data_IF_909396546481
#
_entry.id   IF_909396546481
#
_cell.length_a   1.000
_cell.length_b   1.000
_cell.length_c   1.000
_cell.angle_alpha   90.00
_cell.angle_beta   90.00
_cell.angle_gamma   90.00
#
_symmetry.space_group_name_H-M   'P 1'
#
loop_
_entity.id
_entity.type
_entity.pdbx_description
1 polymer ?
#
# COMPACT_ATOMS: atom_id res chain seq x y z
N UNK A 1 30.84 35.33 45.67
CA UNK A 1 29.76 35.68 44.89
C UNK A 1 29.21 35.03 43.66
N UNK A 2 28.38 33.46 44.02
CA UNK A 2 28.49 32.71 42.86
C UNK A 2 26.80 33.06 41.77
N UNK A 3 27.07 33.98 40.99
CA UNK A 3 25.80 33.78 39.86
C UNK A 3 24.94 32.34 39.55
N UNK A 4 23.96 31.80 40.68
CA UNK A 4 23.25 30.87 40.45
C UNK A 4 22.40 31.27 38.93
N UNK A 5 22.82 31.05 37.54
CA UNK A 5 21.80 30.67 36.51
C UNK A 5 20.70 30.31 36.59
N UNK A 6 19.62 31.25 37.03
CA UNK A 6 18.24 30.66 36.65
C UNK A 6 17.86 29.94 35.68
N UNK A 7 17.76 28.69 35.90
CA UNK A 7 17.07 28.07 34.91
C UNK A 7 15.53 28.13 34.48
N UNK A 8 15.42 28.56 33.25
CA UNK A 8 14.57 28.48 32.59
C UNK A 8 13.36 27.20 32.72
N UNK A 9 11.83 27.43 33.02
CA UNK A 9 11.16 26.82 33.36
C UNK A 9 10.95 25.52 32.40
N UNK A 10 11.18 25.78 31.07
CA UNK A 10 11.04 25.23 29.98
C UNK A 10 11.97 24.23 30.34
N UNK A 11 13.28 24.32 30.71
CA UNK A 11 14.21 23.11 30.49
C UNK A 11 14.05 22.39 32.07
N UNK A 12 13.46 22.50 33.20
CA UNK A 12 12.49 21.99 34.13
C UNK A 12 11.36 20.85 33.21
N UNK A 13 10.92 20.90 32.78
CA UNK A 13 10.04 20.13 32.03
C UNK A 13 10.09 19.38 30.97
N UNK A 14 11.38 19.94 30.37
CA UNK A 14 11.65 19.35 28.78
C UNK A 14 13.81 19.18 29.08
N UNK A 15 13.73 18.36 30.30
CA UNK A 15 15.91 18.53 30.10
C UNK A 15 16.45 18.19 29.15
N UNK A 16 17.20 18.40 28.17
CA UNK A 16 17.74 18.27 27.14
C UNK A 16 18.56 17.34 27.34
N UNK A 17 18.19 15.90 27.11
CA UNK A 17 18.48 14.54 26.63
C UNK A 17 20.18 14.69 26.19
N UNK A 18 20.69 15.34 25.64
CA UNK A 18 22.54 16.06 25.06
C UNK A 18 22.87 17.03 25.32
N UNK A 19 23.51 16.88 25.92
CA UNK A 19 25.20 18.20 26.27
C UNK A 19 25.57 18.48 25.32
N UNK A 20 26.21 19.87 25.42
CA UNK A 20 27.62 19.96 24.30
C UNK A 20 28.89 19.06 24.78
N UNK A 21 28.59 18.52 26.03
CA UNK A 21 29.69 17.55 26.19
C UNK A 21 29.30 16.23 25.42
N UNK A 22 28.50 15.66 25.33
CA UNK A 22 28.19 13.99 24.75
C UNK A 22 28.40 14.34 23.38
N UNK A 23 28.55 15.80 22.21
CA UNK A 23 29.27 15.55 21.13
C UNK A 23 30.32 15.98 20.98
N UNK A 24 30.78 16.54 22.00
CA UNK A 24 32.52 16.13 22.17
C UNK A 24 33.69 14.85 22.70
N UNK A 25 32.63 14.28 23.56
CA UNK A 25 33.14 13.44 23.89
C UNK A 25 34.26 11.99 22.59
N UNK A 26 35.05 11.34 23.08
CA UNK A 26 35.35 10.56 22.24
C UNK A 26 35.39 9.02 22.97
N UNK A 27 33.68 8.57 23.08
CA UNK A 27 33.37 7.68 23.57
C UNK A 27 33.36 6.67 22.83
N UNK A 28 34.83 5.53 23.37
CA UNK A 28 34.88 4.71 23.03
C UNK A 28 33.52 3.21 23.55
N UNK A 29 32.66 3.09 22.59
CA UNK A 29 31.84 2.51 22.14
C UNK A 29 31.05 2.27 20.80
N UNK A 30 30.96 1.19 20.00
CA UNK A 30 30.33 0.93 18.13
C UNK A 30 28.76 1.05 18.90
N UNK A 31 28.24 1.80 18.66
CA UNK A 31 26.79 1.99 18.97
C UNK A 31 26.51 1.83 17.19
N UNK A 32 25.06 1.02 16.93
CA UNK A 32 25.16 0.54 15.72
C UNK A 32 25.19 1.59 14.36
N UNK A 33 25.59 1.00 13.06
CA UNK A 33 25.12 1.47 12.07
C UNK A 33 23.83 1.51 12.19
N UNK A 34 23.09 2.98 11.70
CA UNK A 34 21.62 3.04 11.86
C UNK A 34 21.04 2.59 10.89
N UNK A 35 20.50 1.97 11.00
CA UNK A 35 19.48 1.15 10.70
C UNK A 35 18.76 1.57 9.44
N UNK A 36 18.81 3.53 9.45
CA UNK A 36 18.31 4.25 8.17
C UNK A 36 19.50 3.72 7.05
N UNK A 37 20.46 3.74 7.39
CA UNK A 37 21.52 3.62 6.02
C UNK A 37 21.07 1.66 5.42
N UNK A 38 21.12 1.25 6.24
CA UNK A 38 20.65 -0.43 5.92
C UNK A 38 19.59 -0.04 4.77
N UNK A 39 18.47 0.64 4.99
CA UNK A 39 17.35 0.70 4.39
C UNK A 39 17.51 1.38 2.84
N UNK A 40 18.37 2.34 3.57
CA UNK A 40 18.65 3.04 2.28
C UNK A 40 19.54 2.66 0.76
N UNK A 41 20.75 1.49 1.25
CA UNK A 41 21.26 0.53 0.73
C UNK A 41 21.13 -0.29 0.04
N UNK A 42 19.32 -1.05 1.05
CA UNK A 42 18.67 -1.93 0.19
C UNK A 42 17.66 -1.27 -0.75
N UNK A 43 17.05 0.15 -0.55
CA UNK A 43 16.27 0.58 -1.49
C UNK A 43 17.05 1.21 -2.93
N UNK A 44 18.34 1.42 -2.51
CA UNK A 44 19.49 1.64 -4.24
C UNK A 44 20.16 0.40 -4.86
N UNK A 45 19.66 -0.68 -3.73
CA UNK A 45 20.13 -1.82 -4.75
C UNK A 45 18.86 -2.39 -5.45
N UNK A 46 17.38 -1.81 -4.45
CA UNK A 46 16.41 -2.46 -5.24
C UNK A 46 16.31 -1.34 -6.92
N UNK A 47 16.38 -0.27 -6.65
CA UNK A 47 16.07 0.42 -7.81
C UNK A 47 16.99 0.08 -9.12
N UNK A 48 18.71 -0.28 -8.67
CA UNK A 48 19.36 -0.72 -9.83
C UNK A 48 18.94 -1.81 -10.50
N UNK A 49 18.36 -2.70 -9.65
CA UNK A 49 17.63 -4.30 -9.69
C UNK A 49 16.72 -3.57 -11.17
N UNK A 50 15.62 -2.89 -10.71
CA UNK A 50 14.76 -2.22 -11.95
C UNK A 50 15.33 -1.61 -12.96
N UNK A 51 16.22 -1.05 -12.60
CA UNK A 51 17.01 -0.61 -13.95
C UNK A 51 17.67 -1.21 -15.00
N UNK A 52 18.56 -1.97 -14.44
CA UNK A 52 18.76 -3.50 -14.99
C UNK A 52 17.84 -4.83 -15.68
N UNK A 53 16.61 -4.65 -15.34
CA UNK A 53 15.60 -5.49 -15.58
C UNK A 53 14.76 -4.73 -16.90
N UNK A 54 14.83 -3.92 -16.61
CA UNK A 54 14.38 -2.49 -17.23
C UNK A 54 15.58 -2.60 -19.29
N UNK A 55 16.63 -2.38 -18.40
CA UNK A 55 17.58 -2.26 -19.97
C UNK A 55 17.43 -3.58 -20.58
N UNK A 56 17.46 -4.79 -19.53
CA UNK A 56 17.31 -6.32 -20.23
C UNK A 56 15.89 -6.32 -21.40
N UNK A 57 14.75 -6.14 -20.52
CA UNK A 57 13.56 -5.96 -21.29
C UNK A 57 13.50 -5.32 -22.37
N UNK A 58 14.08 -4.39 -22.60
CA UNK A 58 14.28 -3.61 -23.85
C UNK A 58 14.88 -3.84 -24.95
N UNK A 59 16.16 -5.25 -24.30
CA UNK A 59 16.85 -5.17 -25.51
C UNK A 59 16.26 -6.52 -26.00
N UNK A 60 15.58 -7.28 -25.33
CA UNK A 60 15.11 -8.77 -25.93
C UNK A 60 13.80 -7.95 -26.50
N UNK A 61 13.24 -6.95 -26.26
CA UNK A 61 12.20 -6.30 -27.20
C UNK A 61 12.45 -5.55 -28.38
N UNK A 62 13.82 -5.05 -28.31
CA UNK A 62 14.81 -4.83 -29.55
C UNK A 62 14.80 -6.07 -30.61
N UNK A 63 15.65 -6.80 -30.08
CA UNK A 63 15.43 -8.19 -30.43
C UNK A 63 14.20 -9.01 -31.13
N UNK A 64 13.19 -8.98 -30.26
CA UNK A 64 11.95 -9.54 -30.91
C UNK A 64 11.53 -8.80 -31.85
N UNK A 65 11.18 -7.06 -32.36
CA UNK A 65 11.55 -6.46 -33.38
C UNK A 65 11.77 -6.44 -34.46
N UNK A 66 13.42 -6.95 -33.94
CA UNK A 66 14.27 -7.28 -35.46
C UNK A 66 14.16 -8.78 -36.10
N UNK A 67 13.88 -9.73 -35.00
CA UNK A 67 13.33 -10.71 -35.28
C UNK A 67 12.15 -11.05 -36.48
N UNK A 68 10.93 -10.32 -35.97
CA UNK A 68 9.58 -9.86 -36.32
C UNK A 68 9.83 -9.21 -37.90
N UNK A 69 10.61 -8.57 -38.12
CA UNK A 69 10.89 -7.72 -39.31
C UNK A 69 11.75 -8.66 -40.14
N UNK A 70 12.48 -9.58 -39.57
CA UNK A 70 13.25 -10.66 -40.50
C UNK A 70 12.29 -12.22 -40.87
N UNK A 71 11.27 -12.36 -40.00
CA UNK A 71 10.30 -12.96 -40.46
C UNK A 71 9.17 -12.59 -41.57
N UNK A 72 9.29 -11.69 -41.41
CA UNK A 72 8.08 -10.68 -42.60
C UNK A 72 9.02 -10.91 -43.77
N UNK A 73 9.82 -10.64 -43.91
CA UNK A 73 11.25 -10.90 -45.16
C UNK A 73 11.01 -12.74 -45.83
N UNK A 74 11.09 -13.65 -44.60
CA UNK A 74 11.31 -14.57 -44.95
C UNK A 74 10.24 -15.53 -45.53
N UNK A 75 8.92 -14.63 -45.01
CA UNK A 75 7.38 -15.57 -44.99
C UNK A 75 7.45 -15.23 -46.84
N UNK A 76 7.95 -14.61 -47.15
CA UNK A 76 7.60 -13.54 -48.88
C UNK A 76 8.70 -14.28 -49.71
N UNK A 77 8.99 -15.42 -49.46
CA UNK A 77 9.78 -16.01 -50.33
C UNK A 77 9.27 -17.28 -50.82
N UNK A 78 8.55 -18.05 -50.22
CA UNK A 78 7.32 -19.08 -50.50
C UNK A 78 6.16 -18.81 -52.11
N UNK A 79 5.81 -17.98 -52.13
CA UNK A 79 5.32 -17.87 -53.13
C UNK A 79 5.21 -17.17 -54.56
N UNK A 80 5.74 -18.44 -55.54
CA UNK A 80 6.37 -18.74 -56.96
C UNK A 80 5.87 -17.51 -57.53
N UNK A 81 6.71 -16.79 -58.84
CA UNK A 81 6.96 -15.93 -59.79
C UNK A 81 5.74 -16.44 -60.80
N UNK A 82 5.67 -15.50 -62.32
CA UNK A 82 6.96 -15.04 -62.23
C UNK A 82 6.18 -13.42 -63.26
N UNK A 83 7.61 -12.79 -63.11
CA UNK A 83 7.08 -11.54 -63.69
C UNK A 83 7.69 -11.65 -65.61
N UNK A 84 6.82 -10.03 -66.40
CA UNK A 84 8.33 -9.21 -66.19
C UNK A 84 7.91 -7.77 -66.51
N UNK A 85 8.99 -6.75 -65.97
CA UNK A 85 9.11 -5.47 -67.01
C UNK A 85 8.14 -4.29 -67.25
N UNK A 86 8.49 -3.25 -66.39
CA UNK A 86 8.87 -2.12 -67.23
C UNK A 86 8.85 -0.82 -66.05
N UNK A 87 9.90 -0.69 -65.16
CA UNK A 87 10.83 0.31 -65.83
C UNK A 87 10.37 1.73 -65.45
N UNK A 88 10.51 2.97 -64.85
CA UNK A 88 10.47 4.41 -64.49
C UNK A 88 9.72 5.07 -63.73
N UNK A 89 9.41 6.14 -63.28
CA UNK A 89 10.71 6.87 -62.73
C UNK A 89 10.54 8.29 -61.96
N UNK A 90 10.20 8.92 -61.51
CA UNK A 90 10.23 10.02 -60.53
C UNK A 90 9.03 10.89 -60.88
N UNK A 91 8.47 11.33 -59.74
CA UNK A 91 7.50 11.97 -59.42
C UNK A 91 8.67 13.38 -58.92
N UNK A 92 8.23 14.40 -59.90
CA UNK A 92 9.12 15.81 -60.07
C UNK A 92 7.46 16.60 -60.29
N UNK A 93 7.35 17.09 -59.07
CA UNK A 93 6.67 18.34 -58.67
C UNK A 93 6.81 19.38 -60.02
N UNK A 94 6.61 19.59 -60.76
CA UNK A 94 6.24 21.12 -61.82
C UNK A 94 5.10 21.61 -61.89
N UNK A 95 5.40 22.74 -60.93
CA UNK A 95 4.35 24.02 -61.89
C UNK A 95 2.86 23.70 -62.14
N UNK A 96 2.33 24.64 -61.90
CA UNK A 96 1.05 25.63 -61.87
C UNK A 96 1.71 26.77 -63.04
N UNK A 97 1.43 26.23 -64.54
CA UNK A 97 0.94 27.57 -65.25
C UNK A 97 -0.09 27.59 -65.91
N UNK A 98 -0.70 28.36 -66.10
CA UNK A 98 -2.12 28.39 -66.52
C UNK A 98 -2.04 28.67 -68.03
N UNK A 99 -2.56 27.22 -69.13
CA UNK A 99 -2.81 27.42 -70.20
C UNK A 99 -3.99 27.92 -70.46
N UNK A 100 -4.24 29.70 -70.42
CA UNK A 100 -4.62 30.25 -71.39
C UNK A 100 -4.32 30.16 -73.05
N UNK A 101 -4.71 29.16 -73.30
CA UNK A 101 -4.50 28.62 -74.74
C UNK A 101 -5.89 28.32 -75.73
N UNK A 102 -6.85 29.40 -75.48
CA UNK A 102 -8.01 28.44 -76.40
C UNK A 102 -7.55 28.95 -77.88
N UNK A 103 -7.06 27.89 -78.33
CA UNK A 103 -7.73 27.66 -79.92
C UNK A 103 -8.25 28.42 -80.81
N UNK A 104 -8.30 29.33 -81.34
CA UNK A 104 -8.19 29.10 -83.14
C UNK A 104 -9.52 29.85 -83.50
N UNK A 105 -8.89 30.45 -84.46
CA UNK A 105 -10.54 30.75 -85.52
C UNK A 105 -11.37 31.65 -85.15
N UNK A 106 -10.92 33.31 -85.12
CA UNK A 106 -11.54 34.40 -85.58
C UNK A 106 -11.77 34.01 -87.07
N UNK A 107 -12.56 33.16 -87.95
CA UNK A 107 -12.93 33.54 -89.25
C UNK A 107 -14.23 33.93 -89.08
N UNK A 108 -14.19 35.22 -90.09
CA UNK A 108 -14.98 36.15 -90.33
C UNK A 108 -16.33 35.44 -91.34
N UNK A 109 -17.62 35.28 -90.67
CA UNK A 109 -18.86 34.87 -91.70
C UNK A 109 -19.24 34.80 -92.64
N UNK A 110 -18.20 35.02 -93.41
CA UNK A 110 -18.47 35.43 -94.90
C UNK A 110 -18.06 34.41 -96.18
N UNK A 111 -16.81 33.91 -95.55
CA UNK A 111 -16.28 32.94 -96.39
C UNK A 111 -16.35 31.48 -96.24
N UNK A 112 -17.43 31.00 -95.47
CA UNK A 112 -17.27 29.57 -94.69
C UNK A 112 -19.11 28.67 -95.98
N UNK A 113 -19.63 29.58 -96.17
CA UNK A 113 -20.79 29.50 -96.75
C UNK A 113 -20.95 29.26 -98.56
N UNK A 114 -19.96 29.87 -99.33
CA UNK A 114 -19.13 29.56 -100.25
C UNK A 114 -18.45 28.22 -100.79
N UNK A 115 -17.72 27.99 -99.29
CA UNK A 115 -16.76 26.28 -99.45
C UNK A 115 -17.82 25.67 -99.12
N UNK A 116 -18.96 25.62 -98.10
CA UNK A 116 -19.94 24.38 -98.22
C UNK A 116 -20.42 24.31 -99.23
N UNK A 117 -21.11 24.80 -99.91
CA UNK A 117 -21.15 24.62 -101.52
C UNK A 117 -20.66 23.74 -102.32
N UNK A 118 -19.45 24.16 -103.00
CA UNK A 118 -18.57 23.37 -103.57
C UNK A 118 -18.38 21.87 -102.74
N UNK A 119 -17.76 22.05 -101.75
CA UNK A 119 -18.22 20.46 -101.07
C UNK A 119 -19.23 19.81 -100.70
N UNK A 120 -20.45 20.38 -101.21
CA UNK A 120 -22.01 20.11 -101.15
C UNK A 120 -22.56 19.19 -102.55
N UNK A 121 -21.30 19.99 -103.48
CA UNK A 121 -21.57 19.30 -105.15
C UNK A 121 -20.67 18.48 -105.52
N UNK A 122 -19.74 18.05 -104.44
CA UNK A 122 -18.39 16.58 -104.79
C UNK A 122 -18.98 15.58 -103.58
N UNK A 123 -20.30 16.12 -102.69
CA UNK A 123 -20.22 15.08 -101.81
C UNK A 123 -21.73 13.46 -102.88
N UNK A 124 -20.47 12.46 -102.91
CA UNK A 124 -21.06 11.16 -103.24
C UNK A 124 -22.42 10.88 -102.48
N UNK A 125 -22.89 11.39 -101.21
CA UNK A 125 -23.59 10.75 -100.57
C UNK A 125 -25.02 11.77 -100.50
N UNK A 126 -26.46 10.91 -100.74
CA UNK A 126 -27.39 11.87 -100.79
C UNK A 126 -27.76 12.66 -99.04
N UNK A 127 -28.66 13.56 -99.42
CA UNK A 127 -29.12 14.32 -98.68
C UNK A 127 -30.14 13.43 -97.24
N UNK A 128 -30.32 12.13 -97.52
CA UNK A 128 -30.76 11.05 -96.75
C UNK A 128 -29.95 10.27 -95.78
N UNK A 129 -28.87 10.15 -96.73
CA UNK A 129 -27.39 9.02 -95.98
C UNK A 129 -27.10 10.13 -95.29
N UNK A 130 -26.97 11.19 -95.44
CA UNK A 130 -26.03 12.19 -94.31
C UNK A 130 -27.11 12.39 -93.19
N UNK A 131 -28.44 12.50 -93.23
CA UNK A 131 -29.30 12.80 -92.17
C UNK A 131 -29.59 11.29 -90.99
N UNK A 132 -29.02 10.25 -91.94
CA UNK A 132 -29.04 8.96 -91.10
C UNK A 132 -27.71 9.17 -90.28
N UNK A 133 -26.55 9.30 -91.26
CA UNK A 133 -24.89 9.81 -90.59
C UNK A 133 -25.17 10.14 -89.11
N UNK A 134 -26.02 11.20 -89.45
CA UNK A 134 -26.21 12.27 -88.68
C UNK A 134 -26.89 12.08 -86.93
N UNK A 135 -27.90 11.35 -87.55
CA UNK A 135 -28.76 10.86 -85.73
C UNK A 135 -28.31 9.60 -85.39
N UNK A 136 -27.35 8.61 -86.36
CA UNK A 136 -26.54 7.54 -86.09
C UNK A 136 -25.49 8.43 -84.65
N UNK A 137 -24.99 9.29 -85.54
CA UNK A 137 -23.42 9.84 -84.75
C UNK A 137 -24.19 10.53 -82.79
N UNK A 138 -25.38 11.48 -83.53
CA UNK A 138 -26.07 11.58 -81.96
C UNK A 138 -26.55 11.19 -81.18
N UNK A 139 -27.12 9.54 -81.55
CA UNK A 139 -27.56 8.62 -80.94
C UNK A 139 -26.23 7.77 -79.98
N UNK A 140 -25.20 7.73 -80.65
CA UNK A 140 -23.88 7.30 -80.02
C UNK A 140 -23.23 8.04 -79.07
N UNK A 141 -23.46 9.43 -79.72
CA UNK A 141 -23.33 10.57 -78.82
C UNK A 141 -23.91 10.57 -77.49
N UNK A 142 -25.43 10.48 -77.12
CA UNK A 142 -26.21 10.53 -76.52
C UNK A 142 -25.85 9.10 -76.08
N UNK A 143 -25.63 8.11 -76.16
CA UNK A 143 -25.29 6.81 -75.52
C UNK A 143 -24.06 6.92 -74.58
N UNK A 144 -22.89 7.54 -75.09
CA UNK A 144 -21.68 8.08 -74.60
C UNK A 144 -22.03 8.65 -73.54
N UNK A 145 -22.69 10.18 -73.53
CA UNK A 145 -22.67 10.78 -72.83
C UNK A 145 -23.54 9.95 -71.35
N UNK A 146 -24.27 9.28 -71.18
CA UNK A 146 -25.19 8.73 -70.79
C UNK A 146 -24.16 7.45 -69.75
N UNK A 147 -23.34 6.91 -70.10
CA UNK A 147 -22.57 5.87 -69.79
C UNK A 147 -21.34 6.71 -69.21
N UNK A 148 -21.19 7.80 -69.81
CA UNK A 148 -20.09 8.86 -69.28
C UNK A 148 -20.89 9.01 -67.92
N UNK A 149 -21.93 9.64 -67.78
CA UNK A 149 -22.37 10.22 -66.43
C UNK A 149 -22.73 8.93 -65.35
N UNK A 150 -23.03 7.36 -65.37
CA UNK A 150 -23.52 6.83 -65.00
C UNK A 150 -21.63 6.06 -64.30
N UNK A 151 -20.32 6.51 -65.18
CA UNK A 151 -19.47 6.07 -64.66
C UNK A 151 -18.75 7.26 -63.75
N UNK A 152 -19.57 8.31 -64.08
CA UNK A 152 -18.90 9.22 -62.72
C UNK A 152 -19.74 9.21 -61.75
N UNK A 153 -20.99 8.55 -61.85
CA UNK A 153 -21.70 8.32 -60.41
C UNK A 153 -21.18 7.48 -59.73
N UNK A 154 -20.95 6.21 -60.32
CA UNK A 154 -20.14 4.95 -59.66
C UNK A 154 -18.49 5.48 -58.97
N UNK A 155 -18.08 6.08 -59.66
CA UNK A 155 -17.13 6.96 -59.56
C UNK A 155 -16.76 7.30 -57.82
N UNK A 156 -18.16 8.16 -58.25
CA UNK A 156 -18.38 9.02 -56.55
C UNK A 156 -18.70 8.06 -55.84
N UNK A 157 -20.18 6.91 -55.90
CA UNK A 157 -19.97 6.27 -54.65
C UNK A 157 -19.01 5.14 -54.16
N UNK A 158 -17.92 4.90 -55.13
CA UNK A 158 -16.81 4.35 -55.08
C UNK A 158 -15.60 4.78 -54.18
N UNK A 159 -15.79 6.33 -54.08
CA UNK A 159 -14.51 7.09 -53.46
C UNK A 159 -15.21 7.12 -52.25
N UNK A 160 -16.81 7.20 -51.71
CA UNK A 160 -17.57 7.42 -50.82
C UNK A 160 -17.53 5.93 -49.71
N UNK A 161 -17.55 4.80 -50.21
CA UNK A 161 -17.19 3.68 -50.07
C UNK A 161 -15.97 3.27 -49.29
N UNK A 162 -14.88 4.13 -50.05
CA UNK A 162 -13.66 3.89 -49.68
C UNK A 162 -13.56 4.57 -48.58
N UNK A 163 -13.73 6.20 -48.18
CA UNK A 163 -13.56 7.10 -47.19
C UNK A 163 -14.45 5.77 -45.75
N UNK A 164 -15.54 5.50 -45.97
CA UNK A 164 -16.95 4.75 -45.29
C UNK A 164 -15.92 3.44 -44.55
N UNK A 165 -15.50 2.88 -45.53
CA UNK A 165 -14.50 1.80 -44.91
C UNK A 165 -12.85 1.95 -44.43
N UNK A 166 -12.46 3.02 -44.34
CA UNK A 166 -11.50 3.77 -44.10
C UNK A 166 -12.07 4.30 -42.61
N UNK A 167 -12.90 4.70 -42.66
CA UNK A 167 -13.02 5.32 -41.08
C UNK A 167 -13.75 4.16 -40.57
N UNK A 168 -14.46 3.09 -40.95
CA UNK A 168 -14.68 1.90 -40.09
C UNK A 168 -13.68 1.51 -39.48
N UNK A 169 -12.50 0.68 -40.40
CA UNK A 169 -11.15 0.20 -39.93
C UNK A 169 -10.53 1.22 -38.71
N UNK A 170 -10.75 2.25 -38.63
CA UNK A 170 -9.58 3.31 -37.78
C UNK A 170 -10.77 3.13 -36.17
N UNK A 171 -12.13 2.69 -36.65
CA UNK A 171 -12.90 2.51 -35.03
C UNK A 171 -12.73 1.60 -34.84
N UNK A 172 -12.79 0.28 -35.52
CA UNK A 172 -12.43 -1.07 -35.41
C UNK A 172 -11.07 -0.78 -34.47
N UNK A 173 -9.77 -0.46 -35.17
CA UNK A 173 -9.04 -0.31 -34.20
C UNK A 173 -8.62 0.05 -33.12
N UNK A 174 -9.57 1.48 -32.72
CA UNK A 174 -9.77 2.35 -31.56
C UNK A 174 -10.29 1.62 -30.54
N UNK A 175 -11.37 0.53 -31.43
CA UNK A 175 -12.31 -0.11 -30.61
C UNK A 175 -11.17 -1.43 -29.50
N UNK A 176 -10.54 -2.12 -30.51
CA UNK A 176 -9.89 -3.18 -30.57
C UNK A 176 -8.72 -2.27 -29.64
N UNK A 177 -7.99 -1.38 -29.76
CA UNK A 177 -7.06 -1.02 -28.51
C UNK A 177 -7.65 -0.18 -27.31
N UNK A 178 -8.72 0.09 -27.08
CA UNK A 178 -9.64 0.12 -25.60
C UNK A 178 -10.03 -1.11 -25.04
N UNK A 179 -10.23 -2.39 -25.97
CA UNK A 179 -10.83 -3.29 -25.01
C UNK A 179 -9.45 -4.42 -24.72
N UNK A 180 -8.36 -3.86 -24.97
CA UNK A 180 -6.85 -4.32 -24.65
C UNK A 180 -6.83 -3.68 -23.49
N UNK A 181 -6.79 -2.35 -23.27
CA UNK A 181 -6.48 -1.65 -22.26
C UNK A 181 -7.34 -1.99 -21.16
N UNK A 182 -8.90 -2.06 -21.16
CA UNK A 182 -9.31 -2.61 -20.38
C UNK A 182 -9.35 -3.77 -19.93
N UNK A 183 -8.60 -5.30 -20.68
CA UNK A 183 -8.28 -5.74 -20.19
C UNK A 183 -7.18 -6.07 -19.23
N UNK A 184 -6.17 -5.14 -19.63
CA UNK A 184 -5.24 -4.89 -18.63
C UNK A 184 -5.27 -4.66 -17.47
N UNK A 185 -6.24 -3.68 -17.02
CA UNK A 185 -6.89 -2.99 -15.66
C UNK A 185 -7.72 -3.91 -14.86
N UNK A 186 -8.29 -4.96 -15.80
CA UNK A 186 -8.83 -5.91 -14.96
C UNK A 186 -8.47 -7.27 -14.44
N UNK A 187 -7.45 -7.73 -15.20
CA UNK A 187 -6.27 -8.26 -14.75
C UNK A 187 -5.64 -7.71 -13.41
N UNK A 188 -5.25 -5.94 -13.26
CA UNK A 188 -4.77 -5.51 -12.39
C UNK A 188 -5.43 -5.46 -11.19
N UNK A 189 -6.74 -5.26 -11.37
CA UNK A 189 -7.41 -4.86 -10.69
C UNK A 189 -7.82 -6.58 -9.68
N UNK A 190 -7.53 -7.94 -10.60
CA UNK A 190 -8.07 -9.01 -10.30
C UNK A 190 -6.78 -9.40 -9.30
N UNK A 191 -5.60 -8.82 -9.47
CA UNK A 191 -4.47 -9.14 -8.64
C UNK A 191 -4.73 -8.48 -7.29
N UNK A 192 -5.05 -7.09 -7.37
CA UNK A 192 -5.20 -6.37 -6.33
C UNK A 192 -6.25 -6.54 -5.47
N UNK A 193 -6.97 -7.08 -6.04
CA UNK A 193 -8.32 -7.74 -5.02
C UNK A 193 -7.92 -8.65 -4.54
N UNK A 194 -7.46 -9.74 -5.13
CA UNK A 194 -6.49 -11.13 -4.28
C UNK A 194 -5.91 -10.78 -3.09
N UNK A 195 -4.78 -9.73 -3.40
CA UNK A 195 -4.00 -8.89 -2.38
C UNK A 195 -4.41 -8.55 -0.69
N UNK A 196 -5.78 -7.57 -1.62
CA UNK A 196 -6.63 -7.24 -0.42
C UNK A 196 -7.27 -8.78 0.10
N UNK A 197 -7.76 -9.28 -0.24
CA UNK A 197 -8.10 -10.94 0.42
C UNK A 197 -7.54 -11.23 1.34
N UNK A 198 -6.19 -11.63 0.87
CA UNK A 198 -5.19 -12.24 1.52
C UNK A 198 -4.66 -11.28 2.77
N UNK A 199 -5.02 -9.90 2.71
CA UNK A 199 -4.47 -9.30 3.94
C UNK A 199 -5.57 -9.45 4.75
N UNK A 200 -6.50 -9.01 4.37
CA UNK A 200 -7.91 -9.21 5.33
C UNK A 200 -7.98 -10.27 6.20
N UNK A 201 -7.65 -12.13 5.30
CA UNK A 201 -7.37 -13.06 6.35
C UNK A 201 -6.71 -13.15 6.88
N UNK A 202 -5.15 -12.01 6.92
CA UNK A 202 -4.13 -12.34 7.80
C UNK A 202 -4.30 -10.92 9.36
N UNK A 203 -5.77 -10.17 8.80
CA UNK A 203 -6.01 -9.63 10.01
C UNK A 203 -7.46 -10.35 10.77
N UNK A 204 -8.00 -10.63 10.18
CA UNK A 204 -8.76 -11.32 10.52
C UNK A 204 -8.18 -12.63 11.86
N UNK A 205 -7.13 -13.24 11.46
CA UNK A 205 -6.43 -13.98 12.17
C UNK A 205 -5.97 -13.69 13.69
N UNK A 206 -5.31 -12.39 13.25
CA UNK A 206 -4.77 -11.59 14.20
C UNK A 206 -5.58 -11.07 14.72
N UNK A 207 -7.09 -10.44 14.91
CA UNK A 207 -8.23 -10.55 15.77
C UNK A 207 -8.80 -11.59 16.59
N UNK A 208 -8.57 -12.48 15.71
CA UNK A 208 -9.22 -13.91 16.23
C UNK A 208 -7.93 -14.21 17.62
N UNK A 209 -6.56 -14.08 17.31
CA UNK A 209 -5.72 -14.07 18.54
C UNK A 209 -5.58 -13.34 19.71
N UNK A 210 -5.81 -12.29 19.25
CA UNK A 210 -6.02 -11.42 20.48
C UNK A 210 -7.28 -11.20 20.74
N UNK A 211 -8.31 -11.29 20.71
CA UNK A 211 -9.64 -11.87 21.18
C UNK A 211 -9.62 -13.10 22.16
N UNK A 212 -8.24 -14.21 21.80
CA UNK A 212 -8.70 -15.42 22.67
C UNK A 212 -7.70 -14.45 23.87
N UNK A 213 -6.34 -14.37 23.63
CA UNK A 213 -5.44 -13.73 24.59
C UNK A 213 -6.34 -12.63 25.96
N UNK A 214 -6.96 -11.86 24.97
CA UNK A 214 -8.07 -11.00 26.38
C UNK A 214 -9.27 -11.67 27.16
N UNK A 215 -9.41 -13.01 26.26
CA UNK A 215 -10.38 -13.88 27.11
C UNK A 215 -9.78 -14.53 27.97
N UNK A 216 -8.76 -14.99 27.62
CA UNK A 216 -7.67 -15.96 28.78
C UNK A 216 -7.24 -14.37 29.53
N UNK A 217 -6.27 -13.58 29.36
CA UNK A 217 -6.35 -12.42 30.48
C UNK A 217 -7.88 -11.57 31.36
N UNK A 218 -8.81 -11.67 30.77
CA UNK A 218 -10.05 -11.91 31.62
C UNK A 218 -10.30 -12.95 32.41
N UNK A 219 -10.44 -14.00 32.33
CA UNK A 219 -10.44 -15.26 33.06
C UNK A 219 -8.97 -15.37 34.52
N UNK A 220 -7.94 -14.76 33.88
CA UNK A 220 -6.85 -14.61 34.97
C UNK A 220 -7.10 -13.47 36.00
N UNK A 221 -7.61 -12.25 35.88
CA UNK A 221 -8.01 -11.43 35.67
C UNK A 221 -9.14 -11.71 37.38
N UNK A 222 -10.35 -12.33 36.65
CA UNK A 222 -11.49 -13.04 37.68
C UNK A 222 -10.75 -13.62 38.51
N UNK A 223 -10.16 -14.43 38.17
CA UNK A 223 -9.57 -15.91 39.41
C UNK A 223 -8.55 -15.17 40.73
N UNK A 224 -7.77 -13.75 39.78
CA UNK A 224 -7.12 -13.18 41.24
C UNK A 224 -7.65 -12.07 41.71
N UNK A 225 -8.63 -11.49 41.21
CA UNK A 225 -9.90 -10.84 41.85
C UNK A 225 -10.32 -11.58 43.14
N UNK A 226 -10.34 -13.06 42.90
CA UNK A 226 -11.50 -13.89 43.86
C UNK A 226 -10.29 -14.50 44.94
N UNK A 227 -9.04 -14.60 44.72
CA UNK A 227 -8.16 -14.62 45.77
C UNK A 227 -7.14 -13.29 46.32
N UNK A 228 -7.41 -12.16 45.64
CA UNK A 228 -7.25 -10.75 46.87
C UNK A 228 -8.43 -10.61 47.57
N UNK A 229 -9.65 -10.95 47.05
CA UNK A 229 -11.28 -11.17 48.23
C UNK A 229 -10.92 -12.02 49.12
N UNK A 230 -10.71 -12.99 48.94
CA UNK A 230 -10.35 -14.60 50.09
C UNK A 230 -9.14 -13.86 50.83
N UNK A 231 -7.72 -13.38 50.41
CA UNK A 231 -6.66 -12.87 51.12
C UNK A 231 -7.01 -12.22 52.13
N UNK A 232 -8.23 -10.69 52.14
CA UNK A 232 -8.85 -9.62 52.45
C UNK A 232 -9.06 -10.49 53.74
N UNK A 233 -10.12 -11.49 53.16
CA UNK A 233 -10.94 -11.95 54.44
C UNK A 233 -10.34 -12.70 55.48
N UNK A 234 -8.78 -13.26 55.18
CA UNK A 234 -8.13 -14.19 56.12
C UNK A 234 -7.41 -13.63 57.12
N UNK A 235 -6.81 -11.97 56.18
CA UNK A 235 -6.78 -10.96 56.79
C UNK A 235 -7.11 -10.21 57.55
N UNK A 236 -8.50 -10.19 57.59
CA UNK A 236 -9.17 -9.75 58.37
C UNK A 236 -9.73 -10.78 60.41
N UNK A 237 -9.53 -12.01 59.46
CA UNK A 237 -9.79 -13.00 60.48
C UNK A 237 -8.67 -13.19 61.38
N UNK A 238 -7.37 -13.27 60.82
CA UNK A 238 -6.17 -13.19 61.51
C UNK A 238 -6.04 -11.79 62.90
N UNK A 239 -6.40 -11.00 62.10
CA UNK A 239 -6.41 -9.50 62.84
C UNK A 239 -7.31 -9.74 63.90
N UNK A 240 -8.46 -10.41 63.85
CA UNK A 240 -9.01 -10.30 64.95
C UNK A 240 -8.88 -11.55 65.75
N UNK A 241 -8.27 -12.64 65.72
CA UNK A 241 -7.80 -13.51 66.17
C UNK A 241 -6.56 -13.06 67.44
N UNK A 242 -5.46 -12.06 66.32
CA UNK A 242 -4.38 -11.11 67.12
C UNK A 242 -4.82 -10.47 68.60
N UNK A 243 -5.99 -9.92 68.53
CA UNK A 243 -6.67 -9.16 69.09
C UNK A 243 -7.16 -9.90 70.23
N UNK A 244 -7.37 -10.83 70.26
CA UNK A 244 -8.46 -11.72 70.97
C UNK A 244 -7.20 -12.30 72.02
N UNK A 245 -6.11 -12.63 70.92
CA UNK A 245 -5.21 -13.55 72.00
C UNK A 245 -4.00 -12.30 72.79
N UNK A 246 -3.78 -11.26 72.25
CA UNK A 246 -3.76 -10.09 73.29
C UNK A 246 -4.12 -10.06 74.33
N UNK A 247 -5.84 -9.96 74.33
CA UNK A 247 -6.12 -9.81 75.54
C UNK A 247 -6.57 -10.96 76.11
N UNK A 248 -6.23 -12.04 76.14
CA UNK A 248 -5.98 -13.23 76.66
C UNK A 248 -4.41 -13.22 77.53
N UNK A 249 -3.14 -12.22 76.49
CA UNK A 249 -2.15 -12.78 77.39
C UNK A 249 -2.10 -11.56 78.43
N UNK A 250 -2.89 -10.28 78.32
CA UNK A 250 -3.17 -9.41 79.19
C UNK A 250 -3.76 -10.27 80.53
N UNK A 251 -4.43 -10.71 80.28
CA UNK A 251 -5.82 -11.37 81.47
C UNK A 251 -4.27 -12.09 82.34
N UNK A 252 -3.42 -13.39 81.70
CA UNK A 252 -2.64 -14.09 81.99
C UNK A 252 -1.53 -13.60 82.66
N UNK A 253 -0.78 -12.31 82.33
CA UNK A 253 -0.22 -11.62 83.03
C UNK A 253 -0.67 -10.96 84.02
N UNK A 254 -1.83 -10.30 84.33
CA UNK A 254 -2.21 -9.72 85.64
C UNK A 254 -2.85 -10.97 86.48
N UNK A 255 -3.30 -11.89 85.82
CA UNK A 255 -3.74 -12.95 86.94
C UNK A 255 -1.75 -13.95 87.48
N UNK A 256 -0.90 -13.61 86.49
CA UNK A 256 0.89 -14.16 86.86
C UNK A 256 1.29 -13.27 87.95
N UNK A 257 0.98 -11.62 88.10
CA UNK A 257 1.29 -10.83 88.48
C UNK A 257 0.75 -10.86 90.00
N UNK A 258 -0.29 -11.01 90.36
CA UNK A 258 -1.28 -11.59 91.09
C UNK A 258 -1.11 -13.04 91.91
N UNK A 259 -0.56 -13.98 91.19
CA UNK A 259 -0.12 -15.18 91.77
C UNK A 259 1.20 -14.83 92.64
N UNK A 260 2.06 -14.20 91.99
CA UNK A 260 3.25 -13.64 92.37
C UNK A 260 3.36 -12.77 93.60
N UNK A 261 2.48 -11.74 93.93
CA UNK A 261 2.43 -11.12 95.00
C UNK A 261 1.96 -12.14 96.02
N UNK A 262 0.93 -12.99 95.66
CA UNK A 262 0.31 -13.83 96.78
C UNK A 262 1.65 -14.52 97.20
N UNK A 263 2.37 -15.41 96.58
CA UNK A 263 3.65 -16.23 96.97
C UNK A 263 4.68 -15.40 97.91
N UNK A 264 4.90 -14.33 97.44
CA UNK A 264 5.62 -13.32 98.51
C UNK A 264 5.22 -13.11 99.48
N UNK A 265 3.84 -12.75 99.55
CA UNK A 265 3.16 -12.70 100.63
C UNK A 265 3.35 -13.85 101.95
N UNK A 266 2.77 -15.25 101.11
CA UNK A 266 3.19 -16.44 102.26
C UNK A 266 3.50 -16.41 102.91
N UNK A 267 5.12 -16.21 101.61
CA UNK A 267 6.96 -16.72 102.16
C UNK A 267 6.58 -15.80 103.28
N UNK A 268 6.76 -14.64 103.15
CA UNK A 268 6.64 -13.50 103.95
C UNK A 268 6.20 -14.07 105.41
N UNK A 269 4.96 -14.42 105.25
CA UNK A 269 3.83 -14.56 106.61
C UNK A 269 4.50 -16.45 107.05
N UNK A 270 4.68 -17.17 106.21
CA UNK A 270 5.81 -18.46 107.12
C UNK A 270 7.24 -18.00 107.32
N UNK A 271 7.66 -17.28 106.89
CA UNK A 271 9.18 -16.31 107.54
C UNK A 271 8.82 -15.94 108.53
N UNK A 272 7.71 -15.36 109.14
CA UNK A 272 7.34 -14.12 110.13
C UNK A 272 7.04 -15.22 111.25
N UNK A 273 6.28 -16.60 110.65
CA UNK A 273 5.69 -17.38 111.71
C UNK A 273 6.71 -18.22 112.15
N UNK A 274 7.65 -18.05 111.68
CA UNK A 274 9.01 -18.88 112.04
C UNK A 274 9.97 -18.17 112.54
N UNK A 275 10.01 -17.08 112.54
CA UNK A 275 10.76 -16.18 113.09
C UNK A 275 10.39 -16.11 114.78
N UNK A 276 8.96 -15.43 114.63
CA UNK A 276 8.13 -15.71 116.06
C UNK A 276 8.70 -16.80 116.53
N UNK A 277 9.09 -18.34 116.22
CA UNK A 277 8.96 -19.88 116.89
C UNK A 277 10.20 -19.97 117.30
N UNK A 278 11.07 -19.07 116.09
CA UNK A 278 12.70 -19.20 117.10
C UNK A 278 12.70 -18.12 118.28
N UNK A 279 12.27 -16.84 118.28
CA UNK A 279 12.41 -16.11 119.13
C UNK A 279 11.81 -16.58 120.40
N UNK A 280 10.68 -17.29 120.32
CA UNK A 280 9.83 -17.73 121.73
C UNK A 280 11.01 -19.20 122.36
N UNK A 281 11.69 -20.17 121.13
CA UNK A 281 12.48 -21.17 121.84
C UNK A 281 13.86 -20.00 122.53
N UNK A 282 14.25 -19.17 121.22
CA UNK A 282 15.53 -18.44 122.29
C UNK A 282 14.95 -17.70 123.66
N UNK A 283 13.62 -17.44 123.79
CA UNK A 283 13.30 -16.44 124.98
C UNK A 283 13.49 -17.47 125.97
N UNK A 284 12.77 -18.81 125.65
CA UNK A 284 12.67 -19.74 126.69
C UNK A 284 14.64 -20.20 127.13
N UNK A 285 14.54 -20.73 126.54
CA UNK A 285 16.58 -20.68 126.73
C UNK A 285 16.84 -19.53 128.00
N UNK A 286 16.31 -18.29 127.11
CA UNK A 286 17.30 -17.29 128.12
C UNK A 286 16.71 -17.12 129.33
N UNK A 287 15.36 -17.97 129.63
CA UNK A 287 14.75 -18.08 130.97
C UNK A 287 15.13 -18.96 131.36
N UNK A 288 15.49 -20.15 130.85
CA UNK A 288 16.45 -21.46 131.47
C UNK A 288 17.58 -20.45 132.04
N UNK A 289 18.89 -20.27 131.24
CA UNK A 289 19.85 -19.77 131.48
C UNK A 289 19.84 -18.99 132.79
N UNK A 290 18.73 -17.93 132.71
CA UNK A 290 18.76 -17.34 134.41
C UNK A 290 18.13 -17.85 135.23
N UNK A 291 17.26 -19.71 135.13
CA UNK A 291 17.40 -20.39 136.33
C UNK A 291 18.68 -20.92 136.99
N UNK A 292 19.37 -20.59 136.09
CA UNK A 292 20.15 -21.59 136.21
C UNK A 292 21.54 -20.82 136.98
N UNK A 293 21.72 -19.71 136.43
CA UNK A 293 22.66 -18.83 137.09
C UNK A 293 21.98 -18.66 138.21
N UNK A 294 20.81 -18.37 138.75
CA UNK A 294 20.52 -17.69 140.13
C UNK A 294 20.04 -19.26 141.00
N UNK A 295 20.94 -20.29 140.90
CA UNK A 295 20.99 -21.15 141.56
C UNK A 295 22.30 -21.27 141.80
N UNK A 296 22.94 -20.73 142.01
CA UNK A 296 24.58 -20.67 142.17
C UNK A 296 24.84 -19.04 143.16
#
# INVERSE_FOLDING_TARGET
>A
MEQRKEQHWVEELFPPHFTAQDLLAPSVHPQPILVSEQFAATRAKRIEEIYQQGIVKFQEEQKRKRKSKTSVLIVREYDSKPVPSVQQVKGIQSKKDAQSNNSVYNRSDKTIEKGIQEIEDQCIWNAQELAVLRQGMHRKETEHNKTKAQMSILNSEMEELRKNSKKLTEHVDMRETALFNAKQELQIRTIHLKQIIQESFKKDSQLQALEKDLKDKRTTVSSLSKELQQTRLEVQDLKLKNKDLLIDLEKLTMQHEVEKYNLVEKAKEQGGIELKKLQMELDAMKNELKKEIGRI
#
